data_IF_456432648859
#
_entry.id   IF_456432648859
#
_cell.length_a   1.000
_cell.length_b   1.000
_cell.length_c   1.000
_cell.angle_alpha   90.00
_cell.angle_beta   90.00
_cell.angle_gamma   90.00
#
_symmetry.space_group_name_H-M   'P 1'
#
loop_
_entity.id
_entity.type
_entity.pdbx_description
1 polymer ?
#
# COMPACT_ATOMS: atom_id res chain seq x y z
N UNK A 1 -12.56 -2.79 -24.32
CA UNK A 1 -12.89 -2.19 -23.12
C UNK A 1 -12.93 -0.93 -23.35
N UNK A 2 -13.95 0.61 -22.82
CA UNK A 2 -13.16 1.49 -22.45
C UNK A 2 -14.00 1.81 -21.52
N UNK A 3 -13.52 2.27 -20.28
CA UNK A 3 -13.99 2.29 -18.68
C UNK A 3 -14.16 4.24 -18.19
N UNK A 4 -14.80 4.23 -18.64
CA UNK A 4 -15.20 6.18 -18.20
C UNK A 4 -14.89 6.56 -16.88
N UNK A 5 -13.90 7.40 -17.08
CA UNK A 5 -13.47 7.74 -15.78
C UNK A 5 -14.81 8.73 -14.88
N UNK A 6 -15.07 8.24 -13.24
CA UNK A 6 -16.31 9.28 -13.04
C UNK A 6 -15.10 10.16 -11.99
N UNK A 7 -14.51 9.42 -11.27
CA UNK A 7 -14.09 9.95 -9.89
C UNK A 7 -12.52 10.17 -10.12
N UNK A 8 -12.24 10.02 -11.16
CA UNK A 8 -10.48 10.22 -11.29
C UNK A 8 -10.37 11.13 -13.14
N UNK A 9 -8.95 11.35 -12.69
CA UNK A 9 -8.71 12.11 -13.78
C UNK A 9 -7.50 11.86 -14.24
N UNK A 10 -7.18 11.23 -15.94
CA UNK A 10 -6.06 10.87 -16.34
C UNK A 10 -4.78 11.52 -16.10
N UNK A 11 -4.68 13.09 -15.99
CA UNK A 11 -3.35 14.15 -15.57
C UNK A 11 -2.80 13.34 -14.22
N UNK A 12 -4.04 12.75 -13.21
CA UNK A 12 -3.61 13.07 -11.80
C UNK A 12 -3.82 11.87 -11.19
N UNK A 13 -4.14 11.04 -12.11
CA UNK A 13 -4.18 9.36 -11.67
C UNK A 13 -4.91 8.95 -10.49
N UNK A 14 -4.81 8.07 -10.02
CA UNK A 14 -6.26 7.12 -8.96
C UNK A 14 -6.26 8.05 -7.71
N UNK A 15 -5.30 8.82 -7.35
CA UNK A 15 -5.18 9.35 -6.07
C UNK A 15 -5.28 10.73 -6.22
N UNK A 16 -5.26 11.31 -7.54
CA UNK A 16 -5.00 12.82 -7.96
C UNK A 16 -6.05 14.15 -7.13
N UNK A 17 -7.28 13.36 -7.28
CA UNK A 17 -8.60 14.93 -5.93
C UNK A 17 -8.80 13.81 -4.83
N UNK A 18 -7.60 12.64 -4.22
CA UNK A 18 -7.99 12.38 -2.66
C UNK A 18 -7.16 13.40 -2.29
N UNK A 19 -7.50 14.04 -1.15
CA UNK A 19 -6.59 14.07 0.46
C UNK A 19 -6.14 12.70 0.90
N UNK A 20 -5.07 13.19 1.82
CA UNK A 20 -4.96 12.18 2.57
C UNK A 20 -4.60 12.65 4.47
N UNK A 21 -4.62 12.14 5.14
CA UNK A 21 -4.63 12.75 6.28
C UNK A 21 -3.52 11.30 7.02
N UNK A 22 -2.81 12.04 7.93
CA UNK A 22 -2.22 10.89 9.41
C UNK A 22 -2.88 10.66 10.64
N UNK A 23 -3.29 9.61 10.88
CA UNK A 23 -4.15 9.20 12.00
C UNK A 23 -2.90 7.54 12.94
N UNK A 24 -3.15 7.79 14.29
CA UNK A 24 -2.87 7.05 14.54
C UNK A 24 -3.87 5.99 15.26
N UNK A 25 -3.50 4.53 14.76
CA UNK A 25 -3.97 3.24 15.22
C UNK A 25 -3.22 3.10 16.15
N UNK A 26 -4.58 2.44 17.26
CA UNK A 26 -4.11 2.05 19.13
C UNK A 26 -5.16 0.87 19.24
N UNK A 27 -4.64 -0.25 19.66
CA UNK A 27 -5.33 -1.10 20.65
C UNK A 27 -4.73 -0.91 22.18
N UNK A 28 -5.94 -0.87 22.81
CA UNK A 28 -5.79 -0.92 24.27
C UNK A 28 -6.47 -2.48 24.69
N UNK A 29 -5.52 -2.99 25.74
CA UNK A 29 -6.70 -4.03 26.26
C UNK A 29 -7.48 -3.53 27.50
N UNK A 30 -8.64 -4.08 28.16
CA UNK A 30 -9.35 -3.59 29.18
C UNK A 30 -8.53 -2.77 30.16
N UNK A 31 -7.74 -3.19 30.66
CA UNK A 31 -6.75 -2.43 31.66
C UNK A 31 -5.88 -1.20 31.17
N UNK A 32 -6.47 -0.72 30.08
CA UNK A 32 -5.72 0.35 29.55
C UNK A 32 -4.20 0.25 28.94
N UNK A 33 -3.60 -0.59 28.57
CA UNK A 33 -2.52 -1.16 28.45
C UNK A 33 -2.23 -1.05 26.93
N UNK A 34 -1.44 -0.01 25.82
CA UNK A 34 -0.97 -0.71 24.40
C UNK A 34 -0.81 -1.84 24.44
N UNK A 35 -1.62 -3.11 22.96
CA UNK A 35 -1.10 -3.98 22.91
C UNK A 35 -0.26 -3.87 21.57
N UNK A 36 -0.90 -2.91 20.52
CA UNK A 36 -0.44 -2.27 19.14
C UNK A 36 -0.16 -0.83 19.29
N UNK A 37 0.22 -0.12 18.47
CA UNK A 37 0.67 1.38 18.26
C UNK A 37 1.59 1.26 16.70
N UNK A 38 0.51 1.86 16.11
CA UNK A 38 0.91 2.80 14.93
C UNK A 38 0.47 4.00 14.54
N UNK A 39 1.98 4.94 14.75
CA UNK A 39 1.52 6.39 14.80
C UNK A 39 1.71 7.09 13.76
N UNK A 40 1.65 6.32 12.49
CA UNK A 40 2.14 7.25 11.29
C UNK A 40 1.18 6.13 9.84
N UNK A 41 -0.46 6.10 10.48
CA UNK A 41 -0.88 5.45 9.90
C UNK A 41 -1.87 6.47 8.52
N UNK A 42 -1.34 6.68 7.26
CA UNK A 42 -1.71 7.56 6.24
C UNK A 42 -2.96 6.30 5.46
N UNK A 43 -4.26 7.92 5.59
CA UNK A 43 -5.50 7.49 5.16
C UNK A 43 -6.19 8.07 4.40
N UNK A 44 -7.21 8.02 3.38
CA UNK A 44 -7.83 8.96 2.75
C UNK A 44 -8.67 10.26 3.97
N UNK A 45 -8.71 11.64 3.39
CA UNK A 45 -9.10 12.40 4.56
C UNK A 45 -11.10 12.03 4.77
N UNK A 46 -11.34 12.01 5.64
CA UNK A 46 -12.62 12.11 6.14
C UNK A 46 -12.97 10.72 6.58
N UNK A 47 -12.01 9.58 6.20
CA UNK A 47 -12.43 8.17 6.90
C UNK A 47 -12.55 8.05 8.55
N UNK A 48 -13.70 7.43 9.00
CA UNK A 48 -13.62 7.15 10.60
C UNK A 48 -12.56 6.51 11.08
N UNK A 49 -12.02 6.93 12.45
CA UNK A 49 -11.06 6.17 13.23
C UNK A 49 -10.92 4.71 13.00
N UNK A 50 -12.18 4.59 13.15
CA UNK A 50 -12.39 2.26 12.66
C UNK A 50 -12.16 2.29 11.77
N UNK A 51 -12.69 3.05 10.62
CA UNK A 51 -12.02 2.41 9.37
C UNK A 51 -10.19 2.60 9.26
N UNK A 52 -9.94 3.21 9.78
CA UNK A 52 -8.48 3.85 9.70
C UNK A 52 -7.61 2.39 10.56
N UNK A 53 -8.20 1.94 11.99
CA UNK A 53 -8.03 1.23 12.83
C UNK A 53 -8.23 -0.26 11.99
N UNK A 54 -9.23 -0.68 11.58
CA UNK A 54 -9.60 -1.74 10.69
C UNK A 54 -8.58 -2.14 9.55
N UNK A 55 -8.45 -0.70 8.72
CA UNK A 55 -7.18 -0.82 7.94
C UNK A 55 -5.81 -1.33 8.37
N UNK A 56 -5.23 -0.54 9.34
CA UNK A 56 -3.96 -1.02 10.25
C UNK A 56 -3.56 -2.13 10.57
N UNK A 57 -5.18 -2.56 10.97
CA UNK A 57 -4.91 -3.82 11.64
C UNK A 57 -5.36 -5.49 11.03
N UNK A 58 -5.71 -5.14 9.71
CA UNK A 58 -6.10 -6.04 9.36
C UNK A 58 -5.39 -6.30 8.08
N UNK A 59 -5.03 -5.24 7.04
CA UNK A 59 -4.75 -5.43 6.20
C UNK A 59 -3.02 -4.45 5.65
N UNK A 60 -2.24 -3.98 6.92
CA UNK A 60 -1.39 -3.74 6.87
C UNK A 60 -0.51 -4.67 6.77
N UNK A 61 0.81 -5.24 6.41
CA UNK A 61 1.78 -6.05 6.52
C UNK A 61 2.48 -5.12 7.61
N UNK A 62 2.48 -6.16 8.51
CA UNK A 62 3.59 -5.58 10.25
C UNK A 62 4.87 -5.49 10.12
N UNK A 63 5.72 -6.44 8.71
CA UNK A 63 7.23 -6.39 8.64
C UNK A 63 7.24 -7.23 7.44
N UNK A 64 8.65 -7.10 6.75
CA UNK A 64 9.61 -7.97 5.86
C UNK A 64 8.79 -7.11 3.77
N UNK A 65 8.10 -5.66 4.54
CA UNK A 65 7.85 -4.98 3.52
C UNK A 65 9.27 -4.32 3.01
N UNK A 66 9.90 -4.66 1.37
CA UNK A 66 11.11 -3.78 1.41
C UNK A 66 11.26 -2.61 1.27
N UNK A 67 12.07 -1.54 1.88
CA UNK A 67 11.60 -0.25 1.78
C UNK A 67 12.06 0.19 0.38
N UNK A 68 12.61 -0.51 -0.51
CA UNK A 68 13.17 -0.41 -2.03
C UNK A 68 12.87 -1.45 -2.56
N UNK A 69 12.12 -0.97 -3.96
CA UNK A 69 11.93 -2.37 -5.07
C UNK A 69 12.25 -1.85 -6.40
N UNK A 70 12.21 -2.53 -7.24
CA UNK A 70 12.34 -2.70 -8.87
C UNK A 70 11.39 -3.34 -9.55
N UNK A 71 10.97 -2.69 -10.35
CA UNK A 71 10.23 -3.36 -11.46
C UNK A 71 10.92 -4.89 -12.57
N UNK A 72 10.06 -6.17 -12.45
CA UNK A 72 11.31 -7.17 -12.96
C UNK A 72 10.04 -6.89 -14.12
N UNK A 73 10.65 -6.64 -15.56
CA UNK A 73 10.12 -6.73 -17.15
C UNK A 73 9.95 -8.20 -17.24
N UNK A 74 8.37 -8.39 -17.58
CA UNK A 74 7.97 -9.78 -17.95
C UNK A 74 7.55 -9.84 -19.73
N UNK A 75 7.88 -10.35 -20.02
CA UNK A 75 7.52 -10.73 -21.95
C UNK A 75 5.86 -10.73 -21.73
N UNK A 76 5.26 -9.77 -22.37
CA UNK A 76 3.96 -9.88 -22.73
C UNK A 76 3.09 -9.44 -21.81
N UNK A 77 3.76 -9.07 -20.78
CA UNK A 77 2.75 -8.36 -19.53
C UNK A 77 2.77 -6.55 -19.75
N UNK A 78 2.13 -5.68 -19.29
CA UNK A 78 2.32 -4.49 -19.63
C UNK A 78 3.40 -3.61 -18.56
N UNK A 79 4.17 -2.55 -18.63
CA UNK A 79 5.08 -2.29 -18.03
C UNK A 79 4.77 -1.51 -16.55
N UNK A 80 3.06 -1.55 -16.65
CA UNK A 80 2.18 -0.83 -15.50
C UNK A 80 2.00 -1.86 -14.53
N UNK A 81 2.21 -3.18 -15.07
CA UNK A 81 1.88 -4.62 -14.58
C UNK A 81 2.87 -5.38 -14.06
N UNK A 82 4.34 -4.54 -14.33
CA UNK A 82 5.21 -5.79 -13.89
C UNK A 82 5.56 -5.70 -12.76
N UNK A 83 5.84 -6.97 -11.79
CA UNK A 83 5.92 -7.46 -10.26
C UNK A 83 6.72 -6.67 -10.23
N UNK A 84 6.89 -6.25 -8.79
CA UNK A 84 8.20 -5.46 -7.74
C UNK A 84 8.52 -6.46 -7.26
N UNK A 85 10.35 -6.64 -7.31
CA UNK A 85 11.52 -7.02 -6.43
C UNK A 85 11.98 -6.74 -5.38
N UNK A 86 12.31 -6.93 -4.21
CA UNK A 86 13.24 -5.99 -3.42
C UNK A 86 14.80 -5.70 -4.37
N UNK A 87 15.03 -4.49 -4.32
CA UNK A 87 16.00 -4.02 -4.97
C UNK A 87 17.51 -3.71 -3.93
N UNK A 88 18.15 -5.32 -4.30
CA UNK A 88 18.75 -5.27 -2.47
C UNK A 88 20.11 -4.28 -3.03
N UNK A 89 20.48 -3.68 -3.97
CA UNK A 89 21.64 -2.76 -4.07
C UNK A 89 21.57 -1.55 -3.69
N UNK A 90 19.83 -1.04 -3.45
CA UNK A 90 19.28 0.11 -3.03
C UNK A 90 19.33 -0.12 -1.65
N UNK A 91 18.98 -1.60 -1.35
CA UNK A 91 18.57 -1.40 0.27
C UNK A 91 19.69 -1.42 1.18
N UNK A 92 20.82 -2.21 0.58
CA UNK A 92 22.18 -1.95 1.08
C UNK A 92 22.92 -0.95 1.14
N UNK A 93 22.69 0.21 0.70
CA UNK A 93 22.43 1.59 1.43
C UNK A 93 22.16 2.09 2.44
N UNK A 94 20.98 1.32 2.82
CA UNK A 94 20.02 1.94 4.04
C UNK A 94 20.78 0.87 5.22
N UNK A 95 20.43 1.31 6.58
CA UNK A 95 20.63 0.99 7.98
C UNK A 95 19.82 -0.38 7.66
N UNK A 96 20.78 -1.57 8.64
CA UNK A 96 19.99 -2.84 8.51
C UNK A 96 18.49 -2.70 8.94
N UNK A 97 18.04 -2.10 10.05
CA UNK A 97 16.93 -1.73 10.71
C UNK A 97 15.83 -1.13 9.61
N UNK A 98 16.43 -0.40 8.85
CA UNK A 98 15.50 -0.18 7.51
C UNK A 98 15.26 -0.43 6.09
N UNK A 99 15.91 -1.71 6.78
CA UNK A 99 15.31 -2.07 4.63
C UNK A 99 14.22 -3.00 4.78
N UNK A 100 13.60 -3.61 6.01
CA UNK A 100 12.60 -4.17 5.64
C UNK A 100 11.46 -3.76 7.04
N UNK A 101 10.37 -3.14 6.07
CA UNK A 101 9.32 -2.15 7.18
C UNK A 101 8.36 -2.63 7.40
N UNK A 102 7.29 -1.90 8.07
CA UNK A 102 5.73 -2.60 7.76
C UNK A 102 5.03 -2.03 6.54
N UNK A 103 4.04 -1.54 6.33
CA UNK A 103 3.11 -0.94 5.92
C UNK A 103 2.59 0.28 6.53
N UNK A 104 2.49 1.43 6.44
CA UNK A 104 1.72 2.69 6.80
C UNK A 104 1.18 3.83 6.11
N UNK A 105 0.92 2.95 4.69
CA UNK A 105 -0.22 3.86 4.10
C UNK A 105 -1.14 3.31 3.31
N UNK A 106 -2.30 3.93 3.30
CA UNK A 106 -3.49 3.00 2.74
C UNK A 106 -3.44 2.65 1.27
N UNK A 107 -2.01 3.59 0.53
CA UNK A 107 -1.90 3.61 -0.64
C UNK A 107 -1.42 2.52 -1.06
N UNK A 108 -0.57 1.63 -0.07
CA UNK A 108 -0.33 0.57 -0.54
C UNK A 108 -0.32 -0.70 -0.33
N UNK A 109 -1.54 -0.63 0.44
CA UNK A 109 -2.47 -1.49 0.01
C UNK A 109 -3.62 -1.85 -0.98
N UNK A 110 -3.89 -0.55 -1.28
CA UNK A 110 -4.68 -0.16 -2.83
C UNK A 110 -4.31 -0.16 -3.61
N UNK A 111 -3.17 -0.36 -3.87
CA UNK A 111 -1.79 -0.68 -4.71
C UNK A 111 -1.54 -1.80 -5.14
N UNK A 112 -1.38 -2.85 -4.07
CA UNK A 112 -0.93 -3.88 -3.69
C UNK A 112 -2.29 -4.82 -3.99
N UNK A 113 -3.52 -4.26 -3.79
CA UNK A 113 -4.52 -5.60 -3.66
C UNK A 113 -5.11 -5.23 -5.32
N UNK A 114 -5.20 -3.71 -5.77
CA UNK A 114 -5.61 -3.53 -7.47
C UNK A 114 -4.62 -4.24 -8.50
N UNK A 115 -3.29 -4.00 -7.67
CA UNK A 115 -2.29 -4.67 -8.67
C UNK A 115 -2.06 -6.08 -8.93
N UNK A 116 -2.24 -6.52 -8.14
CA UNK A 116 -2.34 -8.12 -7.33
C UNK A 116 -3.42 -8.62 -8.71
N UNK A 117 -4.80 -7.97 -8.34
CA UNK A 117 -6.15 -8.80 -9.32
C UNK A 117 -5.92 -8.04 -10.68
N UNK A 118 -5.35 -7.30 -10.95
CA UNK A 118 -5.12 -6.52 -12.43
C UNK A 118 -4.26 -7.41 -13.05
N UNK A 119 -3.28 -7.88 -12.44
CA UNK A 119 -2.32 -8.44 -12.94
C UNK A 119 -2.53 -10.38 -13.11
N UNK A 120 -3.60 -10.79 -12.21
CA UNK A 120 -4.13 -12.15 -12.31
C UNK A 120 -5.01 -12.44 -13.36
N UNK A 121 -5.72 -10.98 -13.73
CA UNK A 121 -6.92 -11.08 -14.71
C UNK A 121 -6.25 -10.80 -15.76
N UNK A 122 -5.22 -9.66 -16.25
CA UNK A 122 -4.29 -10.19 -17.15
C UNK A 122 -3.32 -11.79 -18.06
N UNK A 123 -3.15 -11.89 -16.69
CA UNK A 123 -2.34 -13.46 -17.08
C UNK A 123 -3.68 -14.48 -17.49
N UNK A 124 -4.48 -14.51 -16.74
CA UNK A 124 -5.65 -15.04 -17.42
C UNK A 124 -6.69 -15.03 -18.61
N UNK A 125 -6.46 -13.62 -19.04
CA UNK A 125 -6.97 -13.03 -20.02
C UNK A 125 -8.72 -12.62 -20.27
N UNK A 126 -8.64 -12.18 -19.05
CA UNK A 126 -10.06 -11.77 -18.37
C UNK A 126 -10.46 -10.11 -19.17
#
# INVERSE_FOLDING_TARGET
>A
MKIERKFTKAKTGAYGELSFTTTVSEIRNPDGKIVFRNEAVEVPEGWSQVASDVLAQKYFRKAGVPARVKSVREKGVPSFLWRSVPDQAELEKLPEDQRFTGESSAKQVFDRLAGAWCYWGWKGGY
#
